data_IF_580485518436
#
_entry.id   IF_580485518436
#
_cell.length_a   1.000
_cell.length_b   1.000
_cell.length_c   1.000
_cell.angle_alpha   90.00
_cell.angle_beta   90.00
_cell.angle_gamma   90.00
#
_symmetry.space_group_name_H-M   'P 1'
#
loop_
_entity.id
_entity.type
_entity.pdbx_description
1 polymer ?
#
# COMPACT_ATOMS: atom_id res chain seq x y z
N UNK A 1 8.03 23.40 -3.06
CA UNK A 1 8.48 22.91 -2.09
C UNK A 1 7.04 21.83 -1.24
N UNK A 2 7.12 20.46 -1.40
CA UNK A 2 5.62 19.73 -0.96
C UNK A 2 6.56 19.41 0.23
N UNK A 3 5.72 20.02 1.87
CA UNK A 3 5.89 19.90 2.73
C UNK A 3 5.80 18.73 3.80
N UNK A 4 3.92 18.29 2.88
CA UNK A 4 3.40 16.52 3.49
C UNK A 4 2.12 16.94 2.58
N UNK A 5 2.23 15.66 2.64
CA UNK A 5 0.88 14.72 1.78
C UNK A 5 -0.38 13.90 2.86
N UNK A 6 -1.70 14.73 2.28
CA UNK A 6 -2.28 13.23 3.13
C UNK A 6 -3.11 12.82 2.15
N UNK A 7 -3.68 11.36 2.11
CA UNK A 7 -3.86 10.75 1.46
C UNK A 7 -5.50 10.14 1.49
N UNK A 8 -6.25 10.42 1.87
CA UNK A 8 -7.64 9.89 2.53
C UNK A 8 -8.35 8.76 2.24
N UNK A 9 -8.55 7.77 2.56
CA UNK A 9 -9.38 6.53 2.02
C UNK A 9 -10.28 6.79 0.97
N UNK A 10 -10.85 8.00 0.93
CA UNK A 10 -11.54 8.74 -0.30
C UNK A 10 -11.14 8.55 -1.39
N UNK A 11 -9.67 9.48 -1.27
CA UNK A 11 -8.92 9.56 -2.13
C UNK A 11 -8.46 8.21 -3.19
N UNK A 12 -8.20 7.47 -1.75
CA UNK A 12 -7.85 6.26 -2.29
C UNK A 12 -8.92 5.47 -3.27
N UNK A 13 -10.12 5.30 -2.32
CA UNK A 13 -11.47 4.61 -3.06
C UNK A 13 -11.58 5.08 -4.39
N UNK A 14 -11.91 6.73 -4.57
CA UNK A 14 -11.84 7.42 -6.22
C UNK A 14 -10.63 6.66 -6.76
N UNK A 15 -9.69 6.62 -7.00
CA UNK A 15 -8.81 5.85 -7.57
C UNK A 15 -8.49 4.84 -7.97
N UNK A 16 -9.27 4.19 -6.73
CA UNK A 16 -9.29 2.84 -7.61
C UNK A 16 -10.18 2.68 -8.68
N UNK A 17 -11.53 3.32 -8.08
CA UNK A 17 -12.58 3.49 -9.39
C UNK A 17 -11.95 3.69 -10.59
N UNK A 18 -11.13 4.39 -10.71
CA UNK A 18 -10.64 4.76 -12.08
C UNK A 18 -9.58 3.87 -12.63
N UNK A 19 -9.11 3.48 -11.87
CA UNK A 19 -8.07 1.85 -12.49
C UNK A 19 -9.24 0.93 -12.53
N UNK A 20 -8.60 -0.14 -14.20
CA UNK A 20 -8.66 -0.89 -14.90
C UNK A 20 -9.33 -2.67 -13.48
N UNK A 21 -8.04 -2.42 -12.67
CA UNK A 21 -7.61 -3.12 -11.68
C UNK A 21 -8.83 -2.75 -10.11
N UNK A 22 -8.91 -1.68 -10.25
CA UNK A 22 -9.10 -1.37 -8.71
C UNK A 22 -10.95 -1.33 -8.18
N UNK A 23 -11.59 -1.08 -9.63
CA UNK A 23 -12.55 -2.77 -10.05
C UNK A 23 -13.30 -3.48 -8.41
N UNK A 24 -12.47 -4.52 -8.29
CA UNK A 24 -13.01 -5.62 -7.08
C UNK A 24 -12.10 -5.32 -6.03
N UNK A 25 -11.31 -4.06 -5.63
CA UNK A 25 -10.31 -3.61 -4.63
C UNK A 25 -11.07 -2.67 -3.74
N UNK A 26 -10.82 -3.23 -2.40
CA UNK A 26 -11.20 -2.39 -1.54
C UNK A 26 -10.20 -2.00 -0.27
N UNK A 27 -9.86 -0.93 0.05
CA UNK A 27 -8.85 -0.66 0.81
C UNK A 27 -9.34 -0.07 2.15
N UNK A 28 -9.79 -0.29 3.23
CA UNK A 28 -9.68 0.39 4.42
C UNK A 28 -8.15 0.60 5.50
N UNK A 29 -8.50 1.79 5.38
CA UNK A 29 -7.02 2.77 6.27
C UNK A 29 -7.49 2.72 7.72
N UNK A 30 -6.72 1.57 8.69
CA UNK A 30 -6.84 1.72 10.12
C UNK A 30 -5.08 2.11 10.49
N UNK A 31 -5.75 2.47 11.95
CA UNK A 31 -4.12 2.61 13.10
C UNK A 31 -3.16 1.69 12.31
N UNK A 32 -1.97 2.11 12.20
CA UNK A 32 -0.92 1.94 11.80
C UNK A 32 -1.07 0.80 10.64
N UNK A 33 -2.11 0.34 9.36
CA UNK A 33 -2.06 -0.56 8.65
C UNK A 33 -3.54 -0.33 8.08
N UNK A 34 -2.90 -0.38 6.58
CA UNK A 34 -4.00 -0.90 4.91
C UNK A 34 -4.94 -2.48 5.78
N UNK A 35 -5.68 -2.23 5.62
CA UNK A 35 -6.96 -3.62 5.29
C UNK A 35 -7.00 -4.10 3.36
N UNK A 36 -6.45 -4.58 3.17
CA UNK A 36 -6.87 -4.65 1.21
C UNK A 36 -7.90 -5.58 1.27
N UNK A 37 -8.59 -5.66 0.56
CA UNK A 37 -9.13 -6.57 -0.44
C UNK A 37 -9.63 -6.72 -1.60
N UNK A 38 -9.36 -7.83 -2.34
CA UNK A 38 -9.22 -8.37 -3.66
C UNK A 38 -10.49 -9.12 -4.63
N UNK A 39 -11.50 -8.70 -4.83
CA UNK A 39 -12.45 -9.99 -5.56
C UNK A 39 -12.27 -10.43 -7.04
N UNK A 40 -11.98 -9.65 -7.59
CA UNK A 40 -11.86 -9.39 -9.21
C UNK A 40 -11.52 -10.41 -9.70
N UNK A 41 -10.08 -11.20 -9.34
CA UNK A 41 -9.43 -12.10 -9.87
C UNK A 41 -9.93 -13.84 -9.35
N UNK A 42 -11.36 -14.16 -9.18
CA UNK A 42 -11.39 -15.14 -8.36
C UNK A 42 -11.70 -15.15 -7.13
N UNK A 43 -11.28 -16.40 -6.02
CA UNK A 43 -11.11 -16.21 -4.64
C UNK A 43 -10.79 -14.79 -4.26
N UNK A 44 -11.74 -14.48 -3.34
CA UNK A 44 -11.35 -13.17 -2.28
C UNK A 44 -9.91 -13.24 -1.31
N UNK A 45 -9.09 -12.59 -1.89
CA UNK A 45 -8.18 -12.33 -1.63
C UNK A 45 -8.09 -10.74 -0.21
N UNK A 46 -7.22 -11.02 0.89
CA UNK A 46 -7.71 -9.99 1.98
C UNK A 46 -6.04 -10.21 2.42
N UNK A 47 -5.56 -8.71 2.80
CA UNK A 47 -4.34 -8.61 3.32
C UNK A 47 -3.99 -7.66 3.95
N UNK A 48 -3.18 -7.59 5.23
CA UNK A 48 -2.78 -6.30 6.25
C UNK A 48 -1.55 -5.68 5.73
N UNK A 49 -1.92 -4.29 5.21
CA UNK A 49 -0.60 -3.78 4.65
C UNK A 49 0.16 -2.97 5.58
N UNK A 50 1.18 -2.74 5.77
CA UNK A 50 2.17 -2.01 6.61
C UNK A 50 3.24 -1.11 6.04
N UNK A 51 3.49 0.08 6.61
CA UNK A 51 4.72 0.96 6.10
C UNK A 51 5.93 0.78 7.12
N UNK A 52 6.86 0.36 6.78
CA UNK A 52 8.10 -0.08 7.24
C UNK A 52 9.34 0.67 7.11
N UNK A 53 10.16 1.19 8.09
CA UNK A 53 11.42 2.13 8.02
C UNK A 53 11.77 1.92 6.32
N UNK A 54 12.54 2.57 5.82
CA UNK A 54 13.34 2.46 4.63
C UNK A 54 14.65 2.01 4.64
N UNK A 55 15.35 1.62 3.50
CA UNK A 55 16.55 1.26 3.17
C UNK A 55 17.70 2.19 2.72
N UNK A 56 18.83 2.01 2.50
CA UNK A 56 19.49 3.15 1.79
C UNK A 56 19.64 3.09 0.29
N UNK A 57 18.43 2.03 -0.75
CA UNK A 57 17.80 2.51 -1.58
C UNK A 57 15.87 2.31 -1.88
N UNK A 58 15.98 2.89 -0.75
CA UNK A 58 14.14 2.92 -0.53
C UNK A 58 13.43 3.78 0.20
N UNK A 59 13.04 4.77 0.14
CA UNK A 59 12.48 5.88 1.02
C UNK A 59 11.55 5.00 2.45
N UNK A 60 11.08 3.85 2.02
CA UNK A 60 10.29 3.01 2.84
C UNK A 60 10.28 1.66 2.57
N UNK A 61 9.36 0.78 3.30
CA UNK A 61 9.18 -0.33 3.37
C UNK A 61 8.03 -0.74 3.38
N UNK A 62 7.68 -1.76 2.88
CA UNK A 62 6.04 -2.51 2.59
C UNK A 62 6.24 -4.18 2.74
N UNK A 63 5.30 -3.79 4.01
CA UNK A 63 5.19 -5.55 4.46
C UNK A 63 3.41 -5.83 4.25
N UNK A 64 3.53 -6.72 3.99
CA UNK A 64 1.94 -7.67 4.25
C UNK A 64 1.60 -9.04 5.00
N UNK A 65 1.27 -8.81 5.56
CA UNK A 65 0.28 -10.12 6.77
C UNK A 65 -1.16 -10.27 7.09
N UNK A 66 -1.50 -11.51 7.35
CA UNK A 66 -2.36 -12.30 7.54
C UNK A 66 -3.30 -12.16 6.16
N UNK A 67 -2.39 -12.32 5.29
CA UNK A 67 -2.45 -12.94 3.33
C UNK A 67 -3.51 -14.18 3.72
N UNK A 68 -4.74 -13.59 3.06
CA UNK A 68 -5.33 -14.81 3.42
C UNK A 68 -6.45 -14.86 1.39
N UNK A 69 -6.28 -16.37 0.88
CA UNK A 69 -7.37 -16.46 -0.20
C UNK A 69 -8.29 -17.35 -0.34
N UNK A 70 -9.61 -16.79 -0.31
CA UNK A 70 -10.63 -18.05 -0.15
C UNK A 70 -10.85 -18.05 0.51
N UNK A 71 -10.57 -17.73 1.93
CA UNK A 71 -11.09 -17.98 3.01
C UNK A 71 -9.66 -18.86 3.93
N UNK A 72 -9.01 -18.97 3.05
CA UNK A 72 -7.14 -20.25 3.27
C UNK A 72 -6.05 -19.34 3.35
N UNK A 73 -5.29 -19.32 4.24
CA UNK A 73 -4.63 -18.35 5.03
C UNK A 73 -2.97 -18.89 3.14
N UNK A 74 -2.74 -17.65 3.22
CA UNK A 74 -1.65 -17.76 1.89
C UNK A 74 -0.10 -18.06 2.05
N UNK A 75 0.41 -18.88 1.98
CA UNK A 75 2.06 -19.67 2.15
C UNK A 75 2.74 -17.65 1.86
N UNK A 76 3.74 -17.65 2.38
CA UNK A 76 4.97 -16.51 2.44
C UNK A 76 5.49 -16.00 1.27
N UNK A 77 5.46 -16.89 0.24
CA UNK A 77 6.71 -16.92 -1.12
C UNK A 77 5.29 -15.95 -2.34
N UNK A 78 3.68 -16.03 -1.59
CA UNK A 78 2.75 -15.31 -2.59
C UNK A 78 2.53 -14.17 -2.29
N UNK A 79 2.77 -14.10 -1.07
CA UNK A 79 2.46 -12.57 -0.24
C UNK A 79 3.31 -11.20 -0.86
N UNK A 80 5.01 -12.22 -1.48
CA UNK A 80 6.12 -11.60 -1.51
C UNK A 80 5.62 -11.64 -2.81
N UNK A 81 5.18 -11.97 -3.47
CA UNK A 81 4.70 -11.59 -5.06
C UNK A 81 4.18 -10.18 -5.51
N UNK A 82 2.56 -10.15 -4.28
CA UNK A 82 2.01 -9.38 -4.48
C UNK A 82 2.87 -8.28 -3.56
N UNK A 83 3.03 -8.18 -2.56
CA UNK A 83 4.27 -6.59 -2.08
C UNK A 83 5.23 -6.20 -3.25
N UNK A 84 5.77 -7.25 -4.19
CA UNK A 84 6.80 -6.83 -5.21
C UNK A 84 6.00 -6.09 -6.75
N UNK A 85 4.71 -6.43 -6.26
CA UNK A 85 4.10 -6.11 -7.63
C UNK A 85 3.44 -4.89 -7.52
N UNK A 86 3.19 -4.45 -6.38
CA UNK A 86 2.66 -3.40 -5.42
C UNK A 86 3.30 -2.03 -4.67
N UNK A 87 4.65 -2.52 -4.49
CA UNK A 87 5.69 -1.70 -4.25
C UNK A 87 6.44 -0.77 -5.04
N UNK A 88 5.58 0.72 -4.97
CA UNK A 88 5.51 1.74 -5.58
C UNK A 88 7.26 2.59 -5.61
N UNK A 89 7.93 1.47 -4.40
CA UNK A 89 9.75 2.28 -4.58
C UNK A 89 10.17 1.64 -6.02
N UNK A 90 9.83 0.93 -6.33
CA UNK A 90 10.80 0.92 -7.88
C UNK A 90 10.55 2.11 -8.65
N UNK A 91 8.61 2.52 -8.95
CA UNK A 91 8.57 3.63 -9.73
C UNK A 91 9.88 5.03 -8.89
N UNK A 92 9.89 5.43 -7.88
CA UNK A 92 10.26 6.50 -6.83
C UNK A 92 11.84 6.15 -7.34
N UNK A 93 12.58 5.22 -7.45
CA UNK A 93 13.93 5.03 -7.47
C UNK A 93 14.27 6.29 -9.29
N UNK A 94 12.92 5.93 -9.82
CA UNK A 94 12.96 6.57 -10.92
C UNK A 94 13.21 7.56 -11.37
N UNK A 95 13.01 8.27 -10.20
CA UNK A 95 12.11 10.18 -10.26
C UNK A 95 13.82 11.12 -10.80
N UNK A 96 13.78 11.24 -11.90
CA UNK A 96 14.96 12.12 -12.10
C UNK A 96 15.79 13.55 -10.80
N UNK A 97 15.06 13.61 -9.81
CA UNK A 97 15.07 13.91 -8.62
C UNK A 97 15.15 13.33 -7.47
N UNK A 98 16.38 13.10 -6.81
CA UNK A 98 16.25 12.26 -5.33
C UNK A 98 15.75 12.91 -4.60
N UNK A 99 14.16 12.08 -4.08
CA UNK A 99 13.44 12.51 -3.08
C UNK A 99 13.52 11.56 -2.32
N UNK A 100 13.47 12.83 -0.69
CA UNK A 100 13.41 11.66 0.34
C UNK A 100 12.52 12.51 1.01
N UNK A 101 11.65 11.11 1.08
CA UNK A 101 10.23 10.93 1.81
C UNK A 101 10.00 10.40 3.27
N UNK A 102 10.23 10.75 3.76
CA UNK A 102 9.62 10.66 5.27
C UNK A 102 8.81 9.56 5.29
N UNK A 103 8.92 7.89 6.03
CA UNK A 103 8.26 7.02 6.08
C UNK A 103 7.03 7.41 6.24
N UNK A 104 5.77 7.24 5.13
CA UNK A 104 4.63 7.37 5.12
C UNK A 104 4.01 6.96 6.59
N UNK A 105 2.87 7.15 7.32
CA UNK A 105 1.93 6.67 8.46
C UNK A 105 0.60 6.60 7.94
N UNK A 106 0.12 5.01 8.26
CA UNK A 106 -1.13 5.41 8.07
C UNK A 106 -2.09 5.24 9.21
N UNK A 107 -2.85 6.40 9.47
CA UNK A 107 -3.77 6.48 11.05
C UNK A 107 -4.91 6.42 9.94
N UNK A 108 -6.46 6.14 11.25
CA UNK A 108 -7.45 6.13 10.86
C UNK A 108 -7.82 6.80 9.62
N UNK A 109 -8.66 6.13 8.56
CA UNK A 109 -9.23 6.98 7.72
C UNK A 109 -7.79 7.51 6.71
N UNK A 110 -6.88 7.68 6.30
CA UNK A 110 -5.97 8.78 6.23
C UNK A 110 -4.15 7.90 5.76
N UNK A 111 -3.74 8.47 4.79
CA UNK A 111 -2.00 8.12 4.75
C UNK A 111 -1.92 9.48 5.01
N UNK A 112 -0.59 9.71 5.64
CA UNK A 112 0.56 10.98 5.88
C UNK A 112 1.96 10.60 5.55
N UNK A 113 2.10 12.00 4.52
CA UNK A 113 3.76 11.71 4.36
C UNK A 113 4.67 13.21 4.75
N UNK A 114 5.65 12.94 5.41
CA UNK A 114 6.16 14.58 5.66
C UNK A 114 5.68 14.81 7.37
N UNK A 115 6.84 15.82 7.52
CA UNK A 115 6.43 16.07 9.12
C UNK A 115 5.77 17.00 9.42
N UNK A 116 4.88 16.80 10.34
CA UNK A 116 3.73 17.71 10.70
C UNK A 116 4.93 18.74 11.34
#
# INVERSE_FOLDING_TARGET
>A
MIRSVTVTQEDLSEFLLDQPMGSGMSIALEDGAAKVRVTRFGPTLKARVRFGPGDSERPFTLSASRVSLGGMTVPGPFVNWVIRHLDPTTALRHLPVPVVVEPPRIVDGKITLGAN
#
